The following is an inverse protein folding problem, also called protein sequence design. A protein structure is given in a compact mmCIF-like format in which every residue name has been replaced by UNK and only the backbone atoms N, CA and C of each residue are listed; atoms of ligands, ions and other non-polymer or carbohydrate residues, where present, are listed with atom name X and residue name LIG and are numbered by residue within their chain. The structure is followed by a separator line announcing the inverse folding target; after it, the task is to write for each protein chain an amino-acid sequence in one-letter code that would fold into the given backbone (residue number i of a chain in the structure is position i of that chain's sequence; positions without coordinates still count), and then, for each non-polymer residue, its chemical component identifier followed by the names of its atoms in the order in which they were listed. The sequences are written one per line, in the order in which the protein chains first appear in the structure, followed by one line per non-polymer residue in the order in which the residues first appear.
data_IF_856156199897
#
_entry.id   IF_856156199897
#
_cell.length_a   1.000
_cell.length_b   1.000
_cell.length_c   1.000
_cell.angle_alpha   90.00
_cell.angle_beta   90.00
_cell.angle_gamma   90.00
#
_symmetry.space_group_name_H-M   'P 1'
#
loop_
_entity.id
_entity.type
_entity.pdbx_description
1 polymer ?
#
# COMPACT_ATOMS: atom_id res chain seq x y z
N UNK A 1 -8.87 -0.26 17.23
CA UNK A 1 -9.99 -1.49 16.99
C UNK A 1 -9.43 -2.68 17.68
N UNK A 2 -9.67 -3.89 18.49
CA UNK A 2 -8.85 -4.92 18.94
C UNK A 2 -9.43 -6.36 18.32
N UNK A 3 -8.78 -7.16 17.94
CA UNK A 3 -8.34 -8.74 17.40
C UNK A 3 -7.56 -9.38 18.21
N UNK A 4 -8.02 -10.67 18.26
CA UNK A 4 -7.28 -11.76 18.94
C UNK A 4 -6.47 -12.05 18.46
N UNK A 5 -5.34 -12.47 18.47
CA UNK A 5 -4.28 -13.66 17.80
C UNK A 5 -5.16 -15.13 17.62
N UNK A 6 -5.56 -15.91 16.87
CA UNK A 6 -5.98 -17.12 16.75
C UNK A 6 -5.37 -18.13 17.12
N UNK A 7 -5.73 -19.50 17.19
CA UNK A 7 -5.01 -21.04 17.84
C UNK A 7 -3.46 -20.88 16.96
N UNK A 8 -3.23 -20.37 15.92
CA UNK A 8 -2.54 -20.77 14.59
C UNK A 8 -1.44 -19.43 15.01
N UNK A 9 -1.64 -19.14 16.10
CA UNK A 9 -0.55 -17.27 16.05
C UNK A 9 -0.79 -16.11 15.06
N UNK A 10 -2.04 -16.62 14.32
CA UNK A 10 -2.07 -15.54 12.93
C UNK A 10 -3.39 -14.18 13.70
N UNK A 11 -2.97 -13.34 12.95
CA UNK A 11 -3.48 -12.20 13.19
C UNK A 11 -4.75 -12.16 12.09
N UNK A 12 -6.21 -12.15 12.38
CA UNK A 12 -7.10 -12.20 11.20
C UNK A 12 -7.05 -10.07 10.96
N UNK A 13 -6.49 -9.68 9.71
CA UNK A 13 -7.10 -7.92 9.53
C UNK A 13 -8.92 -8.04 9.11
N UNK A 14 -9.29 -7.06 9.85
CA UNK A 14 -10.59 -6.80 9.54
C UNK A 14 -10.68 -6.25 7.87
N UNK A 15 -12.07 -6.74 7.62
CA UNK A 15 -12.32 -6.59 6.01
C UNK A 15 -11.83 -5.15 5.43
N UNK A 16 -12.58 -3.86 6.67
CA UNK A 16 -12.04 -2.77 6.07
C UNK A 16 -10.98 -2.22 6.22
N UNK A 17 -10.17 -2.54 6.68
CA UNK A 17 -8.64 -2.41 6.74
C UNK A 17 -7.55 -3.12 5.64
N UNK A 18 -8.13 -4.77 4.99
CA UNK A 18 -7.97 -4.92 3.60
C UNK A 18 -8.17 -4.24 2.73
N UNK A 19 -9.77 -3.93 2.75
CA UNK A 19 -10.07 -3.16 1.29
C UNK A 19 -9.27 -1.51 1.61
N UNK A 20 -9.16 -0.91 2.29
CA UNK A 20 -7.97 0.29 2.25
C UNK A 20 -7.01 0.20 2.31
N UNK A 21 -6.14 -1.04 2.70
CA UNK A 21 -4.68 -1.36 1.53
C UNK A 21 -4.68 -1.98 0.42
N UNK A 22 -6.18 -2.76 -0.26
CA UNK A 22 -6.03 -3.04 -1.37
C UNK A 22 -5.32 -4.56 -1.01
N UNK A 23 -4.87 -5.06 0.25
CA UNK A 23 -5.29 -6.38 0.43
C UNK A 23 -5.98 -7.48 0.15
N UNK A 24 -5.31 -8.25 -0.89
CA UNK A 24 -6.26 -9.50 -1.67
C UNK A 24 -5.74 -10.72 -1.37
N UNK A 25 -6.82 -11.81 -1.44
CA UNK A 25 -5.80 -12.87 -1.03
C UNK A 25 -4.72 -13.05 -2.07
N UNK A 26 -3.93 -13.84 -1.61
CA UNK A 26 -2.94 -13.83 -1.85
C UNK A 26 -1.89 -12.61 -2.08
N UNK A 27 -1.99 -11.46 -1.90
CA UNK A 27 -1.18 -10.08 -1.29
C UNK A 27 -0.17 -10.50 -0.16
N UNK A 28 1.21 -9.91 -1.28
CA UNK A 28 2.39 -10.15 -0.21
C UNK A 28 2.13 -9.00 0.93
N UNK A 29 2.96 -9.05 2.27
CA UNK A 29 3.10 -8.09 2.80
C UNK A 29 4.59 -7.73 3.25
N UNK A 30 4.82 -6.68 3.27
CA UNK A 30 6.41 -6.61 4.17
C UNK A 30 5.47 -6.36 5.88
N UNK A 31 6.52 -7.45 6.51
CA UNK A 31 6.15 -6.86 8.66
C UNK A 31 7.26 -6.56 8.98
N UNK A 32 7.03 -5.57 9.43
CA UNK A 32 8.53 -4.80 10.25
C UNK A 32 7.98 -4.46 11.76
N UNK A 33 8.84 -4.15 12.90
CA UNK A 33 8.57 -3.52 13.77
C UNK A 33 9.07 -2.17 13.73
N UNK A 34 7.76 -1.48 14.63
CA UNK A 34 7.83 -0.10 14.24
C UNK A 34 7.58 0.53 16.04
N UNK A 35 8.36 1.31 16.53
CA UNK A 35 8.13 1.35 17.99
C UNK A 35 7.87 0.17 18.67
N UNK A 36 6.94 0.47 19.96
CA UNK A 36 5.92 -0.70 20.45
C UNK A 36 5.06 -1.94 19.62
N UNK A 37 5.20 -1.50 18.22
CA UNK A 37 4.06 -1.96 17.46
C UNK A 37 5.20 -2.87 16.31
N UNK A 38 3.78 -3.40 15.59
CA UNK A 38 3.82 -3.82 14.38
C UNK A 38 3.30 -3.21 13.11
N UNK A 39 4.14 -3.43 11.96
CA UNK A 39 3.62 -2.36 10.89
C UNK A 39 3.86 -3.37 9.48
N UNK A 40 2.98 -3.12 8.94
CA UNK A 40 2.27 -4.07 7.87
C UNK A 40 2.23 -2.71 6.73
N UNK A 41 2.92 -3.61 5.78
CA UNK A 41 2.73 -2.91 4.32
C UNK A 41 2.57 -3.32 3.72
N UNK A 42 1.53 -3.00 2.44
CA UNK A 42 1.77 -3.88 0.90
C UNK A 42 2.63 -3.94 0.05
N UNK A 43 3.10 -5.34 0.01
CA UNK A 43 3.93 -5.18 -1.23
C UNK A 43 3.72 -4.96 -2.46
N UNK A 44 2.66 -4.14 -2.42
CA UNK A 44 2.61 -3.29 -3.89
C UNK A 44 3.32 -1.70 -3.99
N UNK A 45 4.35 -1.58 -3.31
CA UNK A 45 5.22 -0.46 -3.26
C UNK A 45 6.29 -1.02 -4.10
N UNK A 46 5.47 -1.20 -5.59
CA UNK A 46 6.46 -1.28 -6.77
C UNK A 46 6.61 -0.16 -7.25
N UNK A 47 5.81 1.33 -6.73
CA UNK A 47 6.33 2.38 -7.02
C UNK A 47 7.62 3.01 -6.37
N UNK A 48 8.68 3.06 -7.12
CA UNK A 48 9.56 3.35 -6.16
C UNK A 48 10.38 4.68 -6.63
N UNK A 49 10.40 5.65 -5.91
CA UNK A 49 11.03 6.97 -6.55
C UNK A 49 12.37 6.91 -6.55
N UNK A 50 13.00 7.27 -7.97
CA UNK A 50 14.28 7.28 -8.34
C UNK A 50 14.40 8.81 -8.58
N UNK A 51 15.84 9.00 -8.99
CA UNK A 51 16.23 10.13 -9.81
C UNK A 51 16.35 9.84 -11.19
N UNK A 52 16.01 10.26 -12.07
CA UNK A 52 16.22 10.17 -13.71
C UNK A 52 17.76 11.00 -13.73
N UNK A 53 18.05 10.77 -14.99
CA UNK A 53 19.46 10.84 -15.66
C UNK A 53 19.33 12.79 -15.23
N UNK A 54 18.42 13.45 -15.27
CA UNK A 54 18.35 15.08 -15.17
C UNK A 54 18.05 15.57 -13.59
N UNK A 55 17.93 14.93 -12.68
CA UNK A 55 17.50 14.92 -11.05
C UNK A 55 16.55 14.97 -10.63
N UNK A 56 15.05 14.58 -11.77
CA UNK A 56 13.82 14.67 -11.25
C UNK A 56 13.69 13.18 -10.85
N UNK A 57 12.90 13.70 -10.35
CA UNK A 57 11.89 12.23 -8.99
C UNK A 57 10.66 11.74 -9.94
N UNK A 58 11.06 10.22 -10.45
CA UNK A 58 10.20 9.84 -11.12
C UNK A 58 9.22 8.35 -10.66
N UNK A 59 8.33 7.95 -10.44
CA UNK A 59 7.79 7.09 -10.09
C UNK A 59 8.15 6.01 -10.79
N UNK A 60 8.88 4.71 -10.51
CA UNK A 60 8.78 3.30 -11.15
C UNK A 60 7.94 2.70 -10.81
N UNK A 61 7.23 2.06 -11.38
CA UNK A 61 6.13 1.10 -10.63
C UNK A 61 5.62 0.23 -11.77
N UNK A 62 5.63 -0.95 -11.65
CA UNK A 62 4.66 -2.10 -12.21
C UNK A 62 3.44 -1.91 -12.46
N UNK A 63 2.79 -1.41 -11.48
CA UNK A 63 1.34 -0.97 -11.96
C UNK A 63 0.98 0.18 -12.70
N UNK A 64 0.02 -0.66 -13.87
CA UNK A 64 -0.30 0.82 -14.90
C UNK A 64 -0.97 1.28 -14.19
N UNK A 65 -0.83 3.15 -14.41
CA UNK A 65 -1.74 3.87 -14.25
C UNK A 65 -2.21 4.44 -15.57
N UNK A 66 -3.25 4.89 -15.42
CA UNK A 66 -4.06 5.38 -16.80
C UNK A 66 -4.08 6.56 -16.46
N UNK A 67 -4.18 7.38 -17.74
CA UNK A 67 -4.75 8.86 -17.84
C UNK A 67 -5.96 9.21 -17.11
N UNK A 68 -7.18 8.03 -17.29
CA UNK A 68 -8.46 8.39 -16.48
C UNK A 68 -7.96 8.22 -15.10
N UNK A 69 -7.18 7.79 -15.09
CA UNK A 69 -7.49 7.30 -12.95
C UNK A 69 -6.19 8.72 -12.65
N UNK A 70 -5.33 8.91 -13.74
CA UNK A 70 -4.69 10.25 -13.01
C UNK A 70 -5.30 11.66 -13.17
N UNK A 71 -6.58 11.86 -13.97
CA UNK A 71 -7.25 12.96 -14.17
C UNK A 71 -8.49 13.04 -13.09
N UNK A 72 -9.00 11.88 -12.86
CA UNK A 72 -9.81 11.61 -11.81
C UNK A 72 -8.93 12.02 -10.67
N UNK A 73 -8.22 11.84 -10.38
CA UNK A 73 -7.07 12.53 -9.25
C UNK A 73 -7.18 13.64 -9.21
N UNK A 74 -7.02 13.99 -10.34
CA UNK A 74 -6.18 15.88 -9.83
C UNK A 74 -7.64 16.45 -10.08
N UNK A 75 -9.01 16.14 -10.75
CA UNK A 75 -9.91 16.44 -10.72
C UNK A 75 -10.84 16.99 -8.89
N UNK A 76 -10.33 15.59 -8.38
CA UNK A 76 -10.66 15.28 -6.83
C UNK A 76 -10.52 16.18 -5.72
N UNK A 77 -8.81 16.74 -6.23
CA UNK A 77 -8.27 17.74 -5.65
C UNK A 77 -8.24 19.16 -6.02
N UNK A 78 -9.24 19.33 -6.74
CA UNK A 78 -9.45 20.94 -7.06
C UNK A 78 -10.73 21.18 -6.60
N UNK A 79 -11.47 20.44 -5.47
CA UNK A 79 -12.92 20.68 -4.92
C UNK A 79 -12.71 21.57 -3.30
#
# INVERSE_FOLDING_TARGET
MKVAIDSGGRILLPKSIRDSLGLMPGSKVDISLYGSGVQITADGRTARLERDAGGRLVSHAATVVTDEQLFGLIDAGRR
#
